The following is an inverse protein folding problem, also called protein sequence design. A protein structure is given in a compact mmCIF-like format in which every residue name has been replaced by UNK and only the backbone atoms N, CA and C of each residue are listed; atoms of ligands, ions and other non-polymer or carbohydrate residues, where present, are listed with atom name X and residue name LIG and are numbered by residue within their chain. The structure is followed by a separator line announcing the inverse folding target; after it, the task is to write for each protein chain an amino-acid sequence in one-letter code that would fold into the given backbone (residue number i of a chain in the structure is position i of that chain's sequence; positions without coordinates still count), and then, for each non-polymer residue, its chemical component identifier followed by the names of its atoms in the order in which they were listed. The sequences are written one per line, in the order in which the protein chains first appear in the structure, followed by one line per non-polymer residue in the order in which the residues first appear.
data_IF_909822221350
#
_entry.id   IF_909822221350
#
_cell.length_a   1.000
_cell.length_b   1.000
_cell.length_c   1.000
_cell.angle_alpha   90.00
_cell.angle_beta   90.00
_cell.angle_gamma   90.00
#
_symmetry.space_group_name_H-M   'P 1'
#
loop_
_entity.id
_entity.type
_entity.pdbx_description
1 polymer ?
#
# COMPACT_ATOMS: atom_id res chain seq x y z
N UNK A 1 0.99 4.50 7.14
CA UNK A 1 -0.69 4.41 7.21
C UNK A 1 -1.05 5.29 5.53
N UNK A 2 0.11 6.23 5.24
CA UNK A 2 -0.31 7.45 4.46
C UNK A 2 0.31 7.75 3.35
N UNK A 3 -0.55 7.36 1.89
CA UNK A 3 0.32 8.48 0.62
C UNK A 3 -0.40 9.12 0.02
N UNK A 4 0.63 10.21 -0.04
CA UNK A 4 0.76 11.40 -0.19
C UNK A 4 0.85 11.78 -1.98
N UNK A 5 -0.20 12.74 -2.65
CA UNK A 5 0.23 13.60 -3.74
C UNK A 5 0.68 14.67 -3.52
N UNK A 6 1.47 15.14 -3.79
CA UNK A 6 2.25 16.59 -3.54
C UNK A 6 2.65 16.77 -5.22
N UNK A 7 2.83 18.41 -5.73
CA UNK A 7 3.12 18.74 -6.26
C UNK A 7 4.65 18.98 -6.23
N UNK A 8 5.45 19.29 -7.80
CA UNK A 8 6.60 18.72 -8.14
C UNK A 8 7.47 19.95 -7.42
N UNK A 9 6.68 21.12 -7.71
CA UNK A 9 7.52 22.00 -7.38
C UNK A 9 7.73 22.81 -6.22
N UNK A 10 6.59 22.73 -5.01
CA UNK A 10 6.76 23.07 -4.21
C UNK A 10 6.16 21.99 -3.03
N UNK A 11 6.58 20.73 -3.28
CA UNK A 11 6.02 20.20 -2.54
C UNK A 11 4.19 19.79 -1.53
N UNK A 12 3.78 20.70 -1.89
CA UNK A 12 2.11 21.17 -1.59
C UNK A 12 1.62 19.56 -1.54
N UNK A 13 0.51 19.20 -0.64
CA UNK A 13 -0.31 18.40 -0.74
C UNK A 13 -1.40 18.80 -1.31
N UNK A 14 -1.56 18.15 -2.89
CA UNK A 14 -2.77 18.09 -3.62
C UNK A 14 -4.15 16.94 -2.84
N UNK A 15 -3.31 15.94 -2.39
CA UNK A 15 -4.44 15.14 -2.24
C UNK A 15 -3.32 13.91 -0.92
N UNK A 16 -4.34 13.42 -0.04
CA UNK A 16 -3.46 12.25 0.45
C UNK A 16 -4.72 10.77 0.36
N UNK A 17 -4.34 9.57 0.31
CA UNK A 17 -5.00 8.39 0.95
C UNK A 17 -4.57 7.64 2.01
N UNK A 18 -5.74 7.42 2.58
CA UNK A 18 -5.14 6.68 4.07
C UNK A 18 -5.53 5.48 4.26
N UNK A 19 -4.85 4.92 4.42
CA UNK A 19 -4.95 3.27 4.32
C UNK A 19 -4.05 2.85 5.99
N UNK A 20 -5.02 2.60 7.28
CA UNK A 20 -4.70 2.53 8.33
C UNK A 20 -5.12 0.68 8.27
N UNK A 21 -4.03 -0.25 9.06
CA UNK A 21 -4.77 -1.31 9.53
C UNK A 21 -6.19 -1.24 10.00
N UNK A 22 -6.71 -2.11 10.08
CA UNK A 22 -7.89 -2.83 10.58
C UNK A 22 -7.57 -2.83 12.08
N UNK A 23 -8.35 -2.23 13.08
CA UNK A 23 -8.39 -2.70 14.92
C UNK A 23 -7.96 -3.94 15.37
N UNK A 24 -8.76 -4.91 14.42
CA UNK A 24 -8.68 -6.27 14.68
C UNK A 24 -6.99 -6.67 14.69
N UNK A 25 -6.69 -6.76 13.22
CA UNK A 25 -4.92 -6.82 13.08
C UNK A 25 -3.97 -5.87 13.17
N UNK A 26 -4.21 -4.91 13.84
CA UNK A 26 -3.24 -4.16 14.43
C UNK A 26 -3.10 -4.62 15.93
N UNK A 27 -4.45 -4.87 16.63
CA UNK A 27 -4.33 -5.69 17.79
C UNK A 27 -4.05 -6.98 17.83
N UNK A 28 -3.89 -8.05 17.47
CA UNK A 28 -3.31 -9.37 16.79
C UNK A 28 -2.03 -9.02 16.90
N UNK A 29 -1.50 -8.59 16.56
CA UNK A 29 -0.24 -8.15 15.76
C UNK A 29 0.56 -7.85 17.19
N UNK A 30 0.16 -6.97 18.07
CA UNK A 30 0.69 -6.35 19.71
C UNK A 30 0.59 -7.55 20.21
N UNK A 31 -0.68 -8.47 20.45
CA UNK A 31 -0.87 -9.76 21.33
C UNK A 31 0.20 -10.80 20.72
N UNK A 32 0.67 -10.74 19.45
CA UNK A 32 1.74 -11.45 18.90
C UNK A 32 3.47 -11.10 19.56
N UNK A 33 3.22 -10.12 20.19
CA UNK A 33 4.46 -9.26 20.92
C UNK A 33 4.96 -8.56 20.15
N UNK A 34 4.50 -7.91 18.86
CA UNK A 34 5.15 -6.75 17.90
C UNK A 34 4.85 -5.62 18.90
N UNK A 35 6.03 -4.40 18.55
CA UNK A 35 5.81 -3.22 19.08
C UNK A 35 4.77 -2.65 17.91
N UNK A 36 3.83 -1.89 18.92
CA UNK A 36 2.81 -0.62 18.55
C UNK A 36 2.51 -0.08 17.21
N UNK A 37 4.19 0.91 17.15
CA UNK A 37 4.75 1.16 15.85
C UNK A 37 5.08 0.46 14.97
N UNK A 38 5.54 -0.70 15.33
CA UNK A 38 5.54 -1.72 13.92
C UNK A 38 4.38 -2.39 13.21
N UNK A 39 3.02 -2.02 14.46
CA UNK A 39 1.92 -2.88 14.22
C UNK A 39 1.37 -2.00 13.44
N UNK A 40 1.76 -1.13 11.95
CA UNK A 40 0.58 -0.63 11.27
C UNK A 40 1.15 -0.74 9.51
N UNK A 41 0.06 0.10 8.93
CA UNK A 41 0.70 -0.39 7.73
C UNK A 41 1.24 1.14 7.52
N UNK A 42 2.85 -0.32 6.67
CA UNK A 42 3.51 0.33 6.07
C UNK A 42 3.66 0.25 4.55
N UNK A 43 3.48 1.42 3.58
CA UNK A 43 3.25 1.63 2.41
C UNK A 43 4.90 0.90 1.80
N UNK A 44 5.02 -0.12 1.27
CA UNK A 44 6.05 -1.04 0.46
C UNK A 44 6.05 -0.63 -1.14
N UNK A 45 5.48 -1.06 -1.36
CA UNK A 45 4.98 -1.47 -2.82
C UNK A 45 3.68 0.06 -3.68
N UNK A 46 4.50 0.64 -4.78
CA UNK A 46 3.36 1.19 -5.47
C UNK A 46 3.43 1.26 -6.55
N UNK A 47 2.54 1.46 -7.26
CA UNK A 47 2.86 1.12 -9.19
C UNK A 47 1.65 1.85 -9.66
N UNK A 48 1.84 2.49 -10.99
CA UNK A 48 0.74 2.60 -11.42
C UNK A 48 0.46 1.35 -12.78
N UNK A 49 -0.61 0.71 -12.27
CA UNK A 49 -0.41 -0.71 -12.90
C UNK A 49 -1.36 -0.48 -14.64
N UNK A 50 -2.40 0.53 -14.46
CA UNK A 50 -2.99 1.12 -15.84
C UNK A 50 -3.25 2.31 -15.71
N UNK A 51 -3.57 2.90 -17.18
CA UNK A 51 -4.24 4.83 -16.78
C UNK A 51 -5.42 4.61 -16.05
N UNK A 52 -4.96 5.71 -14.89
CA UNK A 52 -5.89 5.60 -13.45
C UNK A 52 -6.07 4.92 -12.64
N UNK A 53 -5.05 3.90 -12.75
CA UNK A 53 -5.20 2.56 -11.65
C UNK A 53 -3.61 2.49 -11.39
N UNK A 54 -3.64 2.40 -9.67
CA UNK A 54 -2.77 2.85 -8.89
C UNK A 54 -2.97 1.41 -7.46
N UNK A 55 -1.45 0.66 -7.64
CA UNK A 55 -1.51 -0.54 -7.13
C UNK A 55 -0.76 -0.01 -5.74
N UNK A 56 -1.24 -0.67 -4.60
CA UNK A 56 -0.60 0.11 -3.18
C UNK A 56 -0.19 -1.32 -2.48
N UNK A 57 0.64 -1.92 -1.89
CA UNK A 57 0.91 -2.69 -1.01
C UNK A 57 1.21 -2.43 0.08
N UNK A 58 1.17 -3.01 1.65
CA UNK A 58 1.63 -2.58 2.93
C UNK A 58 1.59 -3.54 3.41
N UNK A 59 2.15 -3.79 4.67
CA UNK A 59 2.53 -4.67 5.66
C UNK A 59 1.24 -4.78 6.55
N UNK A 60 0.73 -3.72 6.67
CA UNK A 60 -1.04 -4.02 7.09
C UNK A 60 -0.60 -4.63 8.65
N UNK A 61 -0.08 -4.26 9.58
CA UNK A 61 0.34 -4.73 10.87
C UNK A 61 0.70 -6.45 11.16
N UNK A 62 2.09 -6.36 10.01
CA UNK A 62 2.38 -8.15 9.69
C UNK A 62 1.11 -8.54 8.89
N UNK A 63 0.39 -8.32 8.15
CA UNK A 63 -0.35 -9.57 7.52
C UNK A 63 -0.50 -8.24 6.10
N UNK A 64 0.66 -8.55 5.20
CA UNK A 64 0.74 -8.08 4.25
C UNK A 64 -0.52 -7.64 2.85
N UNK A 65 -0.76 -6.58 2.97
CA UNK A 65 -2.24 -6.53 1.67
C UNK A 65 -1.54 -5.63 0.77
N UNK A 66 -2.35 -5.84 -0.64
CA UNK A 66 -2.72 -5.21 -1.69
C UNK A 66 -3.73 -4.85 -2.13
N UNK A 67 -3.90 -3.41 -2.92
CA UNK A 67 -5.05 -2.51 -3.15
C UNK A 67 -5.06 -2.71 -4.08
N UNK A 68 -5.64 -2.48 -5.24
CA UNK A 68 -5.93 -1.70 -6.64
C UNK A 68 -7.04 -0.49 -6.63
N UNK A 69 -6.54 0.66 -6.74
CA UNK A 69 -7.18 1.58 -6.37
C UNK A 69 -7.36 2.40 -7.89
N UNK A 70 -8.46 2.88 -8.23
CA UNK A 70 -8.94 3.80 -9.57
C UNK A 70 -9.22 4.94 -8.86
N UNK A 71 -8.11 5.72 -9.94
CA UNK A 71 -8.04 7.20 -9.63
C UNK A 71 -8.50 8.27 -10.21
N UNK A 72 -9.89 8.40 -10.05
CA UNK A 72 -10.54 9.53 -10.82
C UNK A 72 -11.20 10.50 -10.17
N UNK A 73 -10.74 11.88 -10.83
CA UNK A 73 -11.24 13.03 -10.29
C UNK A 73 -10.84 13.74 -8.59
N UNK A 74 -9.12 13.22 -8.58
CA UNK A 74 -9.06 13.27 -7.41
C UNK A 74 -9.50 12.37 -5.92
N UNK A 75 -9.81 11.14 -6.02
CA UNK A 75 -10.60 10.57 -5.46
C UNK A 75 -10.06 8.54 -5.88
N UNK A 76 -9.50 8.01 -4.56
CA UNK A 76 -9.14 6.94 -4.66
C UNK A 76 -10.20 6.18 -3.93
N UNK A 77 -10.77 5.01 -5.33
CA UNK A 77 -11.65 3.86 -4.90
C UNK A 77 -11.39 2.74 -4.97
N UNK A 78 -11.19 1.73 -3.70
CA UNK A 78 -10.60 0.10 -3.95
C UNK A 78 -11.64 -0.31 -5.20
N UNK A 79 -10.61 -0.61 -6.22
CA UNK A 79 -11.03 -1.67 -6.57
C UNK A 79 -11.60 -3.72 -6.35
N UNK A 80 -10.13 -3.54 -6.35
CA UNK A 80 -10.01 -4.94 -5.56
C UNK A 80 -8.86 -5.02 -4.59
N UNK A 81 -8.65 -6.17 -3.09
CA UNK A 81 -7.98 -6.64 -2.22
C UNK A 81 -7.81 -7.86 -2.56
N UNK A 82 -6.20 -8.13 -2.55
CA UNK A 82 -5.49 -9.38 -2.23
C UNK A 82 -4.76 -9.29 -1.08
N UNK A 83 -4.24 -10.96 -0.68
CA UNK A 83 -3.24 -11.04 0.26
C UNK A 83 -2.07 -10.52 -0.12
N UNK A 84 -0.99 -9.81 0.25
CA UNK A 84 0.36 -9.60 -0.01
C UNK A 84 1.45 -10.44 -0.05
N UNK A 85 1.11 -11.57 0.28
CA UNK A 85 2.08 -12.54 0.90
C UNK A 85 3.01 -12.88 -0.62
N UNK A 86 4.45 -13.12 0.07
CA UNK A 86 5.13 -13.72 -1.04
C UNK A 86 5.93 -11.79 -2.11
N UNK A 87 5.05 -10.89 -2.14
CA UNK A 87 4.80 -9.83 -2.93
C UNK A 87 5.32 -8.52 -2.14
N UNK A 88 4.80 -8.59 -0.07
CA UNK A 88 4.76 -7.57 -0.10
C UNK A 88 5.67 -7.82 1.59
N UNK A 89 6.69 -6.99 2.19
CA UNK A 89 7.43 -7.86 3.52
C UNK A 89 6.14 -7.67 4.48
N UNK A 90 6.53 -8.83 5.46
CA UNK A 90 5.41 -8.44 6.33
C UNK A 90 5.93 -7.64 7.42
N UNK A 91 7.64 -7.35 7.85
CA UNK A 91 8.08 -6.50 8.61
C UNK A 91 8.28 -5.57 8.18
N UNK A 92 8.20 -4.32 8.41
CA UNK A 92 8.68 -2.79 7.85
C UNK A 92 10.22 -2.83 7.96
N UNK A 93 11.26 -3.29 8.74
CA UNK A 93 12.30 -3.43 8.23
C UNK A 93 13.09 -4.54 7.84
N UNK A 94 12.31 -5.66 7.02
CA UNK A 94 12.89 -6.37 5.98
C UNK A 94 12.88 -5.46 5.01
N UNK A 95 14.60 -5.87 3.87
CA UNK A 95 14.64 -5.62 2.78
C UNK A 95 13.76 -5.62 2.04
N UNK A 96 13.06 -5.33 0.60
CA UNK A 96 12.63 -5.23 -0.08
C UNK A 96 12.79 -4.40 -1.12
N UNK A 97 12.51 -5.13 -2.23
CA UNK A 97 12.20 -3.84 -3.83
C UNK A 97 11.34 -5.10 -4.76
N UNK A 98 10.64 -3.74 -5.18
CA UNK A 98 9.69 -4.30 -6.30
C UNK A 98 9.70 -3.78 -7.79
N UNK A 99 9.37 -4.29 -8.80
CA UNK A 99 9.27 -3.90 -10.18
C UNK A 99 8.10 -4.02 -10.77
N UNK A 100 7.30 -3.25 -11.25
CA UNK A 100 5.88 -3.74 -11.94
C UNK A 100 6.19 -3.43 -13.09
N UNK A 101 5.89 -4.82 -13.58
CA UNK A 101 6.29 -5.31 -15.68
C UNK A 101 4.55 -5.61 -16.09
N UNK A 102 3.88 -4.44 -16.90
CA UNK A 102 2.96 -5.12 -17.93
C UNK A 102 3.20 -5.63 -18.33
N UNK A 103 2.61 -6.80 -18.43
CA UNK A 103 2.24 -7.60 -19.48
C UNK A 103 2.21 -7.49 -20.81
N UNK A 104 3.00 -7.76 -21.78
CA UNK A 104 2.62 -7.34 -23.15
C UNK A 104 1.13 -7.88 -23.85
N UNK A 105 0.45 -7.32 -24.44
CA UNK A 105 -0.14 -7.80 -25.29
C UNK A 105 -0.25 -8.40 -26.23
N UNK A 106 -0.27 -9.82 -26.10
CA UNK A 106 -0.04 -10.89 -27.20
C UNK A 106 -0.42 -10.26 -28.21
N UNK A 107 -0.10 -9.91 -29.50
CA UNK A 107 -0.18 -9.96 -31.02
C UNK A 107 -0.90 -11.10 -31.38
#
# INVERSE_FOLDING_TARGET
NVVYNLTFSNLNEQQRLIWFSNEHDAKMCVMKGKDEENCQNYIRIMAKSAQGRLLLCGTNAFKPICREYNVLNKNYTVEKEKHGQAVCPYDPHHNSTAIYVATPFNT
#
